data_IF_513160430906
#
_entry.id   IF_513160430906
#
_cell.length_a   1.000
_cell.length_b   1.000
_cell.length_c   1.000
_cell.angle_alpha   90.00
_cell.angle_beta   90.00
_cell.angle_gamma   90.00
#
_symmetry.space_group_name_H-M   'P 1'
#
loop_
_entity.id
_entity.type
_entity.pdbx_description
1 polymer ?
#
# COMPACT_ATOMS: atom_id res chain seq x y z
N UNK A 1 54.37 16.17 -38.26
CA UNK A 1 53.41 16.81 -37.80
C UNK A 1 53.05 15.54 -36.74
N UNK A 2 53.06 15.93 -35.62
CA UNK A 2 52.55 14.96 -34.66
C UNK A 2 51.06 14.86 -34.36
N UNK A 3 50.73 13.69 -34.97
CA UNK A 3 49.52 13.53 -34.01
C UNK A 3 49.13 13.61 -32.15
N UNK A 4 47.98 14.37 -32.15
CA UNK A 4 47.20 14.34 -30.36
C UNK A 4 46.84 13.18 -30.17
N UNK A 5 46.59 12.77 -29.90
CA UNK A 5 45.71 11.68 -29.56
C UNK A 5 44.16 12.30 -28.88
N UNK A 6 43.33 12.06 -29.94
CA UNK A 6 41.91 12.27 -29.21
C UNK A 6 41.78 12.38 -27.60
N UNK A 7 41.49 12.86 -26.57
CA UNK A 7 41.02 12.45 -25.14
C UNK A 7 39.52 11.65 -25.40
N UNK A 8 39.81 10.80 -24.43
CA UNK A 8 38.92 9.67 -24.55
C UNK A 8 37.38 9.89 -24.22
N UNK A 9 36.49 9.74 -25.60
CA UNK A 9 34.71 10.34 -24.89
C UNK A 9 34.07 9.89 -23.72
N UNK A 10 34.17 10.56 -22.71
CA UNK A 10 33.52 10.46 -21.63
C UNK A 10 32.21 10.03 -21.86
N UNK A 11 32.37 8.58 -21.20
CA UNK A 11 31.04 7.84 -20.83
C UNK A 11 30.43 8.15 -19.99
N UNK A 12 29.09 9.54 -20.54
CA UNK A 12 27.88 10.07 -19.88
C UNK A 12 26.92 8.02 -19.75
N UNK A 13 26.98 7.37 -20.04
CA UNK A 13 26.46 6.05 -19.75
C UNK A 13 26.75 5.72 -18.35
N UNK A 14 27.75 6.02 -17.48
CA UNK A 14 28.39 5.37 -16.36
C UNK A 14 26.96 6.10 -15.29
N UNK A 15 27.01 7.13 -15.63
CA UNK A 15 26.24 8.03 -14.57
C UNK A 15 24.56 7.79 -14.95
N UNK A 16 24.18 7.16 -15.70
CA UNK A 16 22.74 7.09 -16.04
C UNK A 16 22.73 5.75 -15.44
N UNK A 17 23.24 4.76 -15.19
CA UNK A 17 22.87 3.37 -14.41
C UNK A 17 23.08 3.68 -13.33
N UNK A 18 24.07 4.52 -12.44
CA UNK A 18 24.62 4.77 -11.42
C UNK A 18 23.22 5.45 -10.51
N UNK A 19 22.64 6.13 -11.34
CA UNK A 19 21.48 7.03 -10.29
C UNK A 19 19.97 5.64 -9.91
N UNK A 20 19.78 5.16 -11.21
CA UNK A 20 18.47 4.22 -11.55
C UNK A 20 18.20 3.01 -9.93
N UNK A 21 19.42 3.03 -9.48
CA UNK A 21 19.31 1.86 -8.52
C UNK A 21 18.71 2.18 -6.85
N UNK A 22 19.03 3.68 -6.60
CA UNK A 22 18.68 4.31 -5.31
C UNK A 22 16.93 4.05 -5.09
N UNK A 23 16.69 4.72 -5.79
CA UNK A 23 14.96 4.75 -5.43
C UNK A 23 14.43 2.93 -6.21
N UNK A 24 14.90 2.40 -6.33
CA UNK A 24 14.18 1.08 -6.73
C UNK A 24 14.63 0.56 -4.98
N UNK A 25 15.99 0.98 -4.46
CA UNK A 25 15.81 0.29 -3.18
C UNK A 25 15.08 0.87 -2.09
N UNK A 26 14.64 2.06 -2.23
CA UNK A 26 14.14 3.38 -1.56
C UNK A 26 12.68 2.09 -1.48
N UNK A 27 12.38 1.76 -3.01
CA UNK A 27 10.51 1.27 -2.63
C UNK A 27 10.69 -0.35 -2.03
N UNK A 28 12.04 -0.90 -2.24
CA UNK A 28 11.81 -1.92 -1.59
C UNK A 28 11.74 -1.68 0.01
N UNK A 29 12.67 -1.03 0.41
CA UNK A 29 12.49 -0.26 2.05
C UNK A 29 11.09 0.02 2.21
N UNK A 30 10.02 0.76 1.49
CA UNK A 30 8.71 1.26 1.40
C UNK A 30 7.85 -0.22 1.57
N UNK A 31 7.91 -1.21 0.47
CA UNK A 31 7.10 -2.35 0.54
C UNK A 31 7.80 -3.63 1.91
N UNK A 32 8.60 -3.43 2.32
CA UNK A 32 9.36 -4.47 3.42
C UNK A 32 8.80 -3.44 4.20
N UNK A 33 8.98 -2.27 4.94
CA UNK A 33 8.83 -1.48 5.95
C UNK A 33 7.32 -1.47 5.86
N UNK A 34 6.39 -1.03 5.00
CA UNK A 34 4.35 -1.73 4.52
C UNK A 34 4.38 -3.64 5.10
N UNK A 35 5.20 -4.12 4.55
CA UNK A 35 4.95 -5.29 5.31
C UNK A 35 5.31 -5.44 6.69
N UNK A 36 5.88 -5.09 7.32
CA UNK A 36 6.63 -4.89 8.45
C UNK A 36 5.07 -4.55 9.63
N UNK A 37 4.42 -3.33 8.92
CA UNK A 37 3.50 -2.33 9.46
C UNK A 37 2.10 -3.17 9.30
N UNK A 38 1.92 -3.46 8.07
CA UNK A 38 0.88 -4.63 7.91
C UNK A 38 1.10 -5.54 8.69
N UNK A 39 1.88 -6.24 9.57
CA UNK A 39 2.01 -7.58 10.10
C UNK A 39 1.56 -7.05 11.96
N UNK A 40 2.12 -5.74 12.15
CA UNK A 40 1.80 -5.48 13.98
C UNK A 40 0.31 -4.90 13.69
N UNK A 41 0.03 -4.49 12.38
CA UNK A 41 -1.88 -3.78 12.72
C UNK A 41 -2.52 -5.10 13.26
N UNK A 42 -2.48 -6.54 12.12
CA UNK A 42 -3.18 -7.31 12.07
C UNK A 42 -2.83 -8.28 13.54
N UNK A 43 -1.68 -8.06 14.25
CA UNK A 43 -1.17 -8.45 15.86
C UNK A 43 -2.36 -7.27 16.55
N UNK A 44 -1.95 -6.11 16.24
CA UNK A 44 -2.89 -5.37 17.30
C UNK A 44 -4.38 -5.56 17.17
N UNK A 45 -4.72 -5.74 15.62
CA UNK A 45 -6.25 -5.79 15.70
C UNK A 45 -6.63 -7.03 16.32
N UNK A 46 -6.01 -7.91 16.75
CA UNK A 46 -6.43 -9.60 17.28
C UNK A 46 -6.62 -9.26 18.52
N UNK A 47 -5.40 -8.25 19.44
CA UNK A 47 -5.28 -8.23 20.57
C UNK A 47 -6.64 -6.95 20.84
N UNK A 48 -6.89 -5.67 20.28
CA UNK A 48 -7.79 -5.27 20.00
C UNK A 48 -9.33 -5.77 20.71
N UNK A 49 -9.55 -6.97 19.51
CA UNK A 49 -11.01 -7.28 19.52
C UNK A 49 -11.12 -8.25 20.82
N UNK A 50 -9.92 -9.02 21.17
CA UNK A 50 -9.90 -9.87 22.54
C UNK A 50 -10.15 -8.86 23.70
N UNK A 51 -9.38 -7.37 23.94
CA UNK A 51 -9.80 -7.09 24.81
C UNK A 51 -10.99 -6.12 24.89
N UNK A 52 -11.32 -6.17 24.11
CA UNK A 52 -12.92 -5.07 23.67
C UNK A 52 -14.16 -6.01 24.62
N UNK A 53 -13.59 -7.46 23.71
CA UNK A 53 -14.81 -8.59 24.61
C UNK A 53 -14.73 -8.92 25.63
N UNK A 54 -13.36 -9.02 26.28
CA UNK A 54 -12.89 -8.88 27.97
C UNK A 54 -13.60 -7.78 28.74
N UNK A 55 -13.41 -6.54 28.30
CA UNK A 55 -13.71 -5.66 28.99
C UNK A 55 -15.55 -5.28 28.80
N UNK A 56 -15.78 -5.40 27.64
CA UNK A 56 -17.64 -5.14 28.35
C UNK A 56 -18.20 -6.66 28.94
N UNK A 57 -17.69 -8.28 28.94
CA UNK A 57 -17.92 -8.84 29.79
C UNK A 57 -18.08 -8.53 31.07
N UNK A 58 -16.64 -7.71 31.34
CA UNK A 58 -16.01 -7.94 33.11
C UNK A 58 -17.40 -7.00 33.49
N UNK A 59 -17.12 -5.37 32.43
CA UNK A 59 -17.71 -4.52 32.87
C UNK A 59 -19.31 -5.08 33.38
N UNK A 60 -20.28 -5.85 32.61
CA UNK A 60 -21.41 -6.90 32.15
C UNK A 60 -21.73 -7.52 33.99
N UNK A 61 -20.88 -8.12 34.04
CA UNK A 61 -20.26 -9.11 34.93
C UNK A 61 -20.43 -8.79 36.15
N UNK A 62 -19.44 -7.50 36.76
CA UNK A 62 -19.57 -6.39 37.84
C UNK A 62 -21.05 -6.40 38.34
N UNK A 63 -21.58 -5.30 37.36
CA UNK A 63 -22.50 -4.79 37.35
C UNK A 63 -24.09 -5.51 37.99
N UNK A 64 -24.17 -6.72 37.13
CA UNK A 64 -24.72 -7.87 37.85
C UNK A 64 -24.31 -8.81 39.07
N UNK A 65 -23.04 -8.45 39.17
CA UNK A 65 -22.68 -9.03 40.56
C UNK A 65 -22.86 -8.01 41.67
N UNK A 66 -23.10 -6.76 41.46
CA UNK A 66 -23.33 -5.79 42.50
C UNK A 66 -24.75 -6.00 43.22
N UNK A 67 -25.37 -6.22 41.88
CA UNK A 67 -27.08 -5.95 42.03
C UNK A 67 -27.62 -8.03 42.80
N UNK A 68 -26.63 -8.89 42.30
CA UNK A 68 -27.53 -9.82 42.52
C UNK A 68 -26.60 -9.88 44.19
N UNK A 69 -25.78 -9.62 44.32
CA UNK A 69 -25.21 -9.42 45.91
C UNK A 69 -26.09 -8.57 46.80
N UNK A 70 -26.73 -7.37 46.70
CA UNK A 70 -27.70 -6.99 47.51
C UNK A 70 -29.28 -7.73 47.55
N UNK A 71 -29.74 -8.71 46.38
CA UNK A 71 -30.42 -9.21 46.67
C UNK A 71 -30.54 -10.64 47.95
N UNK A 72 -29.21 -11.94 46.95
CA UNK A 72 -29.17 -12.95 47.77
C UNK A 72 -27.92 -12.83 48.14
N UNK A 73 -28.53 -12.08 49.49
CA UNK A 73 -27.34 -11.41 50.62
C UNK A 73 -26.52 -12.61 51.51
N UNK A 74 -25.57 -13.13 51.60
CA UNK A 74 -24.66 -14.06 51.86
C UNK A 74 -23.90 -13.58 53.46
N UNK A 75 -24.42 -14.08 54.34
CA UNK A 75 -23.76 -13.63 55.53
C UNK A 75 -22.24 -13.94 55.80
N UNK A 76 -21.87 -15.09 55.44
CA UNK A 76 -20.34 -15.19 55.40
C UNK A 76 -19.64 -14.44 54.31
N UNK A 77 -19.66 -13.80 52.97
CA UNK A 77 -19.38 -13.14 51.97
C UNK A 77 -19.53 -11.62 51.99
N UNK A 78 -21.11 -11.34 52.59
CA UNK A 78 -21.44 -9.90 52.50
C UNK A 78 -21.71 -9.50 51.27
N UNK A 79 -22.40 -8.30 51.31
CA UNK A 79 -22.49 -7.26 50.38
C UNK A 79 -21.68 -7.34 49.69
N UNK A 80 -21.06 -7.40 48.05
CA UNK A 80 -20.28 -7.08 47.00
C UNK A 80 -20.29 -5.50 46.61
N UNK A 81 -19.33 -4.83 46.90
CA UNK A 81 -19.15 -3.51 46.30
C UNK A 81 -17.56 -3.08 46.05
N UNK A 82 -17.81 -2.30 44.58
CA UNK A 82 -16.88 -2.12 44.07
C UNK A 82 -15.78 -1.43 44.84
N UNK A 83 -14.20 -1.77 44.78
CA UNK A 83 -13.17 -1.06 45.61
C UNK A 83 -12.95 0.23 44.76
N UNK A 84 -12.75 1.47 45.43
CA UNK A 84 -12.42 2.03 44.50
C UNK A 84 -10.38 1.61 43.82
N UNK A 85 -9.92 0.98 43.81
CA UNK A 85 -8.78 0.25 43.52
C UNK A 85 -9.41 -0.56 42.31
N UNK A 86 -10.66 -1.16 42.30
CA UNK A 86 -11.18 -1.89 41.30
C UNK A 86 -11.54 -1.04 40.01
N UNK A 87 -12.80 0.29 40.53
CA UNK A 87 -12.48 1.28 39.68
C UNK A 87 -11.45 1.76 39.04
N UNK A 88 -10.28 1.75 39.76
CA UNK A 88 -9.45 2.23 38.95
C UNK A 88 -9.30 1.16 37.55
N UNK A 89 -8.72 0.44 38.33
CA UNK A 89 -8.42 -0.67 37.06
C UNK A 89 -9.39 -0.82 35.93
N UNK A 90 -10.84 -0.71 36.37
CA UNK A 90 -11.07 -0.85 35.20
C UNK A 90 -10.88 0.62 34.40
N UNK A 91 -11.09 1.81 34.66
CA UNK A 91 -10.76 3.06 34.20
C UNK A 91 -9.48 2.73 33.05
N UNK A 92 -8.00 1.95 34.03
CA UNK A 92 -6.63 1.66 33.10
C UNK A 92 -7.35 1.36 32.11
N UNK A 93 -7.75 -0.64 32.25
CA UNK A 93 -8.45 -1.19 31.44
C UNK A 93 -9.01 -0.05 29.92
N UNK A 94 -10.27 0.23 30.32
CA UNK A 94 -10.20 1.48 29.05
C UNK A 94 -9.46 2.81 28.45
N UNK A 95 -8.30 3.27 29.26
CA UNK A 95 -7.08 3.28 29.14
C UNK A 95 -6.45 2.90 27.50
N UNK A 96 -5.97 1.47 28.32
CA UNK A 96 -5.47 0.82 27.26
C UNK A 96 -6.05 0.23 25.80
N UNK A 97 -7.23 -0.05 26.02
CA UNK A 97 -8.36 -0.06 24.97
C UNK A 97 -7.84 0.88 24.00
N UNK A 98 -8.63 2.14 24.20
CA UNK A 98 -8.11 3.72 23.79
C UNK A 98 -6.77 3.75 23.16
N UNK A 99 -6.05 3.34 23.64
CA UNK A 99 -4.67 3.31 23.00
C UNK A 99 -4.59 2.63 22.33
N UNK A 100 -4.58 1.15 22.48
CA UNK A 100 -4.39 0.30 20.79
C UNK A 100 -4.79 0.53 19.79
N UNK A 101 -6.49 1.42 20.33
CA UNK A 101 -7.14 1.86 18.61
C UNK A 101 -6.37 3.14 18.38
N UNK A 102 -6.12 4.32 19.20
CA UNK A 102 -4.88 5.15 18.37
C UNK A 102 -3.85 4.91 17.64
N UNK A 103 -3.07 3.72 18.29
CA UNK A 103 -1.99 3.35 17.61
C UNK A 103 -2.58 2.47 16.54
N UNK A 104 -3.59 1.84 16.15
CA UNK A 104 -3.94 1.21 14.77
C UNK A 104 -4.33 2.37 13.92
N UNK A 105 -4.54 3.70 14.43
CA UNK A 105 -4.95 4.32 13.69
C UNK A 105 -3.77 5.26 13.24
N UNK A 106 -2.67 5.55 13.95
CA UNK A 106 -1.65 5.66 13.83
C UNK A 106 -0.72 5.07 12.47
N UNK A 107 -0.83 3.49 12.79
CA UNK A 107 -0.36 2.72 11.76
C UNK A 107 -0.80 3.08 10.49
N UNK A 108 -1.89 3.45 10.21
CA UNK A 108 -2.56 3.43 8.99
C UNK A 108 -2.38 4.70 8.20
N UNK A 109 -1.51 5.94 9.13
CA UNK A 109 -1.06 7.16 8.78
C UNK A 109 0.39 6.25 8.35
N UNK A 110 1.21 5.82 8.53
CA UNK A 110 2.52 5.33 7.89
C UNK A 110 2.35 4.45 6.92
N UNK A 111 1.32 3.74 6.85
CA UNK A 111 0.93 2.64 5.42
C UNK A 111 0.66 3.55 4.43
N UNK A 112 -0.26 4.74 4.63
CA UNK A 112 -0.31 5.97 3.82
C UNK A 112 1.00 6.45 2.80
N UNK A 113 1.96 7.20 4.02
CA UNK A 113 2.77 7.97 3.71
C UNK A 113 4.10 6.70 2.57
N UNK A 114 4.26 5.38 2.89
CA UNK A 114 4.58 4.47 2.58
C UNK A 114 4.04 3.77 1.22
N UNK A 115 2.67 4.23 1.05
CA UNK A 115 1.97 3.40 -0.21
C UNK A 115 2.14 5.48 -1.38
N UNK A 116 1.98 5.63 -0.68
CA UNK A 116 2.17 7.31 -2.11
C UNK A 116 3.79 6.97 -2.50
N UNK A 117 4.47 7.00 -1.60
CA UNK A 117 6.10 6.59 -1.85
C UNK A 117 6.51 5.64 -3.00
N UNK A 118 5.08 4.36 -2.60
CA UNK A 118 5.43 2.99 -3.54
C UNK A 118 4.68 3.39 -4.75
N UNK A 119 3.09 4.30 -4.79
CA UNK A 119 2.73 4.82 -5.71
C UNK A 119 3.35 6.19 -6.79
N UNK A 120 3.88 7.03 -6.21
CA UNK A 120 4.59 7.62 -7.03
C UNK A 120 6.03 7.11 -7.86
N UNK A 121 6.57 6.01 -6.91
CA UNK A 121 7.72 5.04 -7.95
C UNK A 121 7.15 4.36 -9.41
N UNK A 122 6.01 3.92 -9.30
CA UNK A 122 5.59 3.24 -9.90
C UNK A 122 4.80 3.97 -11.08
N UNK A 123 4.25 5.13 -10.79
CA UNK A 123 3.41 5.94 -11.53
C UNK A 123 4.05 7.34 -12.39
N UNK A 124 5.24 7.95 -11.38
CA UNK A 124 5.79 9.34 -11.83
C UNK A 124 7.29 8.82 -12.10
N UNK A 125 8.05 9.83 -12.95
CA UNK A 125 9.86 9.64 -13.23
C UNK A 125 10.26 10.24 -12.45
N UNK A 126 10.29 9.55 -11.21
CA UNK A 126 11.00 10.01 -9.55
C UNK A 126 12.57 10.00 -9.98
N UNK A 127 13.14 9.77 -11.61
CA UNK A 127 14.84 9.91 -11.19
C UNK A 127 15.31 11.29 -11.38
N UNK A 128 14.43 12.24 -11.91
CA UNK A 128 14.93 13.85 -11.28
C UNK A 128 13.77 14.72 -11.12
N UNK A 129 14.00 15.78 -10.70
CA UNK A 129 12.98 17.02 -10.39
C UNK A 129 12.13 17.27 -9.29
N UNK A 130 11.00 17.89 -8.84
CA UNK A 130 10.33 18.39 -7.93
C UNK A 130 9.81 16.48 -7.15
N UNK A 131 9.68 15.68 -7.99
CA UNK A 131 8.76 14.45 -7.77
C UNK A 131 9.97 13.65 -7.12
N UNK A 132 11.49 13.28 -7.56
CA UNK A 132 12.44 12.73 -6.76
C UNK A 132 12.11 13.41 -5.14
N UNK A 133 12.35 14.84 -5.28
CA UNK A 133 12.54 15.24 -3.93
C UNK A 133 10.89 14.69 -3.00
N UNK A 134 10.02 15.15 -3.37
CA UNK A 134 8.79 14.29 -2.60
C UNK A 134 8.99 12.94 -2.43
N UNK A 135 9.11 12.25 -3.18
CA UNK A 135 9.17 10.98 -2.92
C UNK A 135 10.27 10.78 -1.98
N UNK A 136 11.31 11.10 -1.84
CA UNK A 136 12.15 10.54 -0.86
C UNK A 136 11.88 11.32 0.72
N UNK A 137 10.92 12.62 0.51
CA UNK A 137 10.73 13.20 1.84
C UNK A 137 9.28 12.13 2.31
N UNK A 138 8.27 11.72 1.38
CA UNK A 138 7.48 10.96 2.52
C UNK A 138 7.93 9.27 2.48
N UNK A 139 9.20 9.26 2.08
CA UNK A 139 9.68 7.90 2.37
C UNK A 139 10.68 8.24 3.66
N UNK A 140 11.32 9.52 4.09
CA UNK A 140 12.04 9.55 5.00
C UNK A 140 11.02 10.15 6.59
N UNK A 141 10.00 10.83 5.86
CA UNK A 141 8.76 11.18 7.02
C UNK A 141 7.99 9.55 7.55
N UNK A 142 7.68 8.80 6.49
CA UNK A 142 6.79 7.39 6.48
C UNK A 142 7.92 6.93 7.82
N UNK A 143 9.34 7.21 7.50
CA UNK A 143 9.96 5.99 8.19
C UNK A 143 10.39 6.32 9.44
N UNK A 144 10.88 7.56 9.75
CA UNK A 144 11.05 8.40 11.01
C UNK A 144 9.56 8.41 11.86
N UNK A 145 8.48 8.41 11.13
CA UNK A 145 6.75 8.15 11.75
C UNK A 145 6.98 7.12 12.34
N UNK A 146 6.93 5.78 11.19
CA UNK A 146 7.24 4.46 12.01
C UNK A 146 7.75 3.76 13.17
N UNK A 147 8.86 4.40 13.28
CA UNK A 147 10.30 4.18 14.53
C UNK A 147 9.09 4.78 15.50
N UNK A 148 8.81 5.74 15.66
CA UNK A 148 9.32 7.13 16.82
C UNK A 148 7.71 6.44 17.02
N UNK A 149 6.79 6.07 16.43
CA UNK A 149 5.04 5.62 16.40
C UNK A 149 5.45 3.93 17.45
N UNK A 150 5.94 3.05 16.75
CA UNK A 150 6.32 2.06 17.38
C UNK A 150 6.71 1.86 18.49
N UNK A 151 7.71 3.19 19.08
CA UNK A 151 8.67 3.32 20.04
C UNK A 151 7.65 3.76 21.08
N UNK A 152 7.31 4.66 20.97
CA UNK A 152 5.92 5.67 21.81
C UNK A 152 5.22 4.61 22.13
N UNK A 153 4.43 3.40 21.19
CA UNK A 153 3.28 2.49 21.88
C UNK A 153 3.80 1.74 22.86
N UNK A 154 4.88 1.02 22.05
CA UNK A 154 5.67 0.14 23.49
C UNK A 154 5.52 0.65 24.31
N UNK A 155 6.24 2.13 24.80
CA UNK A 155 6.56 2.71 25.96
C UNK A 155 5.31 2.98 26.60
N UNK A 156 4.02 3.71 26.11
CA UNK A 156 2.85 3.73 26.51
C UNK A 156 1.92 2.57 27.16
N UNK A 157 2.30 1.59 26.34
CA UNK A 157 1.54 0.01 26.95
C UNK A 157 1.79 -0.84 27.41
N UNK A 158 3.40 -0.59 27.89
CA UNK A 158 4.47 -1.36 28.44
C UNK A 158 3.77 -1.51 30.08
N UNK A 159 3.72 -0.13 30.98
CA UNK A 159 3.35 -0.32 32.57
C UNK A 159 1.86 -1.25 32.77
N UNK A 160 0.46 -1.29 31.62
CA UNK A 160 -1.00 -1.75 31.56
C UNK A 160 -0.14 -3.28 31.07
N UNK A 161 0.48 -3.37 30.19
CA UNK A 161 0.89 -4.96 29.98
C UNK A 161 1.39 -5.98 31.07
N UNK A 162 2.13 -4.86 32.67
CA UNK A 162 2.66 -5.58 33.62
C UNK A 162 1.70 -5.95 34.41
N UNK A 163 0.25 -4.98 34.55
CA UNK A 163 -0.70 -4.59 35.97
C UNK A 163 -1.62 -4.57 35.51
N UNK A 164 -2.15 -4.77 34.30
CA UNK A 164 -3.74 -5.24 34.18
C UNK A 164 -3.92 -6.28 34.05
N UNK A 165 -2.92 -7.80 34.10
CA UNK A 165 -3.51 -8.84 33.85
C UNK A 165 -3.54 -9.56 35.31
N UNK A 166 -2.74 -9.11 36.15
CA UNK A 166 -3.15 -9.31 37.68
C UNK A 166 -4.21 -8.88 38.44
N UNK A 167 -3.79 -7.41 37.80
CA UNK A 167 -5.31 -6.53 38.83
C UNK A 167 -6.38 -6.75 38.34
N UNK A 168 -6.99 -7.78 36.99
CA UNK A 168 -7.97 -7.62 36.11
C UNK A 168 -8.40 -9.48 36.58
N UNK A 169 -7.13 -10.85 37.20
CA UNK A 169 -7.20 -11.39 37.94
C UNK A 169 -7.49 -11.16 39.03
N UNK A 170 -7.38 -10.32 40.40
CA UNK A 170 -7.30 -9.96 41.75
C UNK A 170 -9.02 -9.29 41.39
N UNK A 171 -9.38 -8.97 40.58
CA UNK A 171 -10.92 -8.33 40.46
C UNK A 171 -11.92 -9.66 40.44
N UNK A 172 -11.11 -10.25 39.45
CA UNK A 172 -12.43 -11.73 39.58
C UNK A 172 -12.57 -12.77 40.38
N UNK A 173 -11.34 -12.74 41.19
CA UNK A 173 -11.11 -13.32 42.74
C UNK A 173 -12.28 -12.77 43.96
N UNK A 174 -12.12 -11.47 43.61
CA UNK A 174 -13.12 -10.68 44.49
C UNK A 174 -14.83 -11.11 44.45
N UNK A 175 -14.88 -10.64 42.65
CA UNK A 175 -16.27 -11.25 42.12
C UNK A 175 -17.23 -12.53 41.95
N UNK A 176 -15.90 -13.21 41.38
CA UNK A 176 -16.71 -14.40 41.33
C UNK A 176 -17.37 -15.03 42.87
N UNK A 177 -16.62 -15.51 43.59
CA UNK A 177 -18.19 -15.77 44.94
C UNK A 177 -19.59 -15.02 44.78
N UNK A 178 -19.45 -14.23 44.89
CA UNK A 178 -20.98 -13.23 44.68
C UNK A 178 -22.01 -13.78 44.06
N UNK A 179 -21.33 -14.25 42.91
CA UNK A 179 -21.97 -14.36 41.62
C UNK A 179 -21.91 -15.58 41.14
N UNK A 180 -21.38 -16.94 41.23
CA UNK A 180 -20.93 -17.72 40.42
C UNK A 180 -21.45 -18.58 39.45
N UNK A 181 -22.90 -17.96 39.31
CA UNK A 181 -23.52 -18.56 38.16
C UNK A 181 -23.75 -17.36 37.03
N UNK A 182 -23.15 -15.94 37.05
CA UNK A 182 -23.27 -15.15 36.51
C UNK A 182 -21.84 -15.39 34.95
N UNK A 183 -20.84 -16.29 35.30
CA UNK A 183 -19.91 -16.92 34.43
C UNK A 183 -20.43 -17.42 33.31
N UNK A 184 -21.33 -17.82 33.23
CA UNK A 184 -21.46 -18.80 31.61
C UNK A 184 -21.30 -18.05 30.52
N UNK A 185 -21.58 -16.46 30.70
CA UNK A 185 -21.69 -15.96 29.36
C UNK A 185 -20.14 -14.75 28.80
N UNK A 186 -19.56 -14.94 30.16
CA UNK A 186 -17.93 -14.89 29.83
C UNK A 186 -17.19 -15.99 29.63
N UNK A 187 -17.86 -17.37 29.87
CA UNK A 187 -17.09 -18.73 29.43
C UNK A 187 -17.29 -18.87 28.26
N UNK A 188 -18.66 -18.99 27.55
CA UNK A 188 -19.34 -19.13 26.49
C UNK A 188 -18.19 -17.91 25.23
N UNK A 189 -17.57 -16.66 25.73
CA UNK A 189 -17.33 -15.33 24.96
C UNK A 189 -15.79 -16.00 24.89
N UNK A 190 -14.96 -16.51 26.33
CA UNK A 190 -13.41 -16.31 25.78
C UNK A 190 -12.64 -17.80 25.42
N UNK A 191 -13.96 -18.59 25.39
CA UNK A 191 -13.90 -20.33 25.33
C UNK A 191 -13.22 -21.08 26.43
N UNK A 192 -13.55 -20.73 27.67
CA UNK A 192 -12.87 -21.30 28.75
C UNK A 192 -13.60 -21.77 29.82
N UNK A 193 -13.63 -22.57 30.67
CA UNK A 193 -14.50 -22.37 31.72
C UNK A 193 -13.86 -22.26 33.16
N UNK A 194 -14.92 -21.64 34.11
CA UNK A 194 -14.36 -21.12 35.15
C UNK A 194 -14.78 -22.59 36.58
N UNK A 195 -13.89 -23.21 36.82
CA UNK A 195 -14.18 -24.31 37.61
C UNK A 195 -14.51 -23.94 39.23
N UNK A 196 -15.73 -23.69 39.46
CA UNK A 196 -16.54 -23.39 40.59
C UNK A 196 -15.61 -23.80 42.10
N UNK A 197 -15.28 -24.80 42.11
CA UNK A 197 -15.32 -25.25 42.93
C UNK A 197 -13.11 -25.52 43.13
N UNK A 198 -12.91 -24.88 42.46
CA UNK A 198 -11.76 -23.66 42.37
C UNK A 198 -11.26 -22.99 42.92
N UNK A 199 -12.74 -21.69 42.30
CA UNK A 199 -12.80 -20.97 43.08
C UNK A 199 -12.89 -20.65 44.53
N UNK A 200 -14.28 -21.41 45.14
CA UNK A 200 -14.37 -21.75 46.40
C UNK A 200 -13.26 -22.46 47.03
N UNK A 201 -12.06 -23.31 46.66
CA UNK A 201 -11.31 -23.43 47.88
C UNK A 201 -9.83 -22.56 47.24
N UNK A 202 -9.80 -21.55 46.93
CA UNK A 202 -8.66 -20.54 46.23
C UNK A 202 -7.51 -21.81 45.80
N UNK A 203 -8.17 -22.68 44.97
CA UNK A 203 -6.85 -23.78 44.74
C UNK A 203 -6.79 -23.22 43.25
N UNK A 204 -7.18 -22.47 42.39
CA UNK A 204 -7.80 -21.69 40.80
C UNK A 204 -6.07 -21.99 40.01
N UNK A 205 -4.83 -21.61 41.30
CA UNK A 205 -3.21 -21.60 40.80
C UNK A 205 -2.95 -23.06 40.63
N UNK A 206 -3.66 -24.04 41.02
CA UNK A 206 -3.15 -25.84 40.85
C UNK A 206 -3.28 -25.99 39.85
N UNK A 207 -4.34 -25.46 39.10
CA UNK A 207 -4.83 -26.35 37.82
C UNK A 207 -5.70 -25.38 36.71
N UNK A 208 -4.61 -24.84 36.07
CA UNK A 208 -4.90 -23.92 35.21
C UNK A 208 -5.58 -24.00 33.98
N UNK A 209 -5.66 -25.13 33.85
CA UNK A 209 -6.66 -25.58 32.53
C UNK A 209 -8.05 -25.56 32.74
N UNK A 210 -8.54 -25.32 33.88
CA UNK A 210 -9.92 -26.18 34.24
C UNK A 210 -10.13 -24.05 34.67
N UNK A 211 -9.29 -23.19 34.19
CA UNK A 211 -10.03 -21.78 35.06
C UNK A 211 -9.63 -20.83 33.39
N UNK A 212 -10.23 -20.00 33.65
CA UNK A 212 -10.47 -18.93 32.48
C UNK A 212 -9.13 -17.85 32.56
N UNK A 213 -8.01 -18.12 33.57
CA UNK A 213 -7.53 -16.89 34.15
C UNK A 213 -6.23 -17.20 32.88
N UNK A 214 -5.56 -18.24 31.71
CA UNK A 214 -4.35 -18.10 30.92
C UNK A 214 -5.94 -17.00 29.32
N UNK A 215 -7.28 -16.85 29.28
CA UNK A 215 -7.95 -16.17 28.58
C UNK A 215 -7.66 -15.27 28.65
N UNK A 216 -8.12 -14.78 29.87
CA UNK A 216 -7.88 -13.08 30.46
C UNK A 216 -6.46 -12.83 30.23
N UNK A 217 -5.35 -13.45 30.91
CA UNK A 217 -3.85 -12.92 30.63
C UNK A 217 -3.77 -12.69 29.31
N UNK A 218 -3.74 -13.31 28.43
CA UNK A 218 -3.90 -13.66 26.85
C UNK A 218 -4.28 -12.52 26.35
N UNK A 219 -5.23 -11.44 26.63
CA UNK A 219 -5.94 -10.82 26.43
C UNK A 219 -4.84 -9.14 26.22
N UNK A 220 -3.82 -9.63 27.24
CA UNK A 220 -3.46 -8.37 26.96
C UNK A 220 -1.94 -8.19 26.16
N UNK A 221 -1.34 -7.53 26.02
CA UNK A 221 -0.61 -7.55 24.66
C UNK A 221 1.03 -8.29 25.68
N UNK A 222 1.37 -9.11 25.53
CA UNK A 222 2.46 -9.16 26.71
C UNK A 222 4.10 -8.73 26.05
N UNK A 223 4.95 -7.96 27.25
CA UNK A 223 6.37 -7.36 26.84
C UNK A 223 6.66 -7.66 25.88
N UNK A 224 7.50 -8.52 25.69
CA UNK A 224 8.68 -9.39 24.51
C UNK A 224 7.51 -8.68 23.17
N UNK A 225 6.17 -9.21 23.23
CA UNK A 225 5.78 -9.00 21.81
C UNK A 225 6.07 -7.27 21.39
N UNK A 226 5.86 -6.09 22.20
CA UNK A 226 6.13 -5.13 22.20
C UNK A 226 7.47 -4.55 21.33
N UNK A 227 8.53 -5.18 22.32
CA UNK A 227 9.42 -5.19 21.79
C UNK A 227 9.82 -5.81 20.14
N UNK A 228 9.21 -7.01 20.36
CA UNK A 228 9.18 -7.64 18.91
C UNK A 228 9.07 -6.78 17.67
N UNK A 229 7.37 -5.77 18.05
CA UNK A 229 7.56 -4.87 17.21
C UNK A 229 8.23 -3.68 16.45
N UNK A 230 8.94 -3.26 17.71
CA UNK A 230 9.79 -2.25 17.59
C UNK A 230 11.30 -2.39 17.08
N UNK A 231 11.50 -3.98 17.18
CA UNK A 231 12.80 -4.45 16.82
C UNK A 231 12.48 -4.84 15.17
N UNK A 232 11.48 -5.14 14.40
CA UNK A 232 10.90 -5.81 13.46
C UNK A 232 11.11 -4.17 12.74
N UNK A 233 10.80 -3.45 12.82
CA UNK A 233 10.56 -1.96 12.17
C UNK A 233 12.02 -1.31 12.47
N UNK A 234 12.93 -1.17 13.17
CA UNK A 234 14.06 -1.30 13.40
C UNK A 234 15.14 -2.13 12.35
N UNK A 235 14.72 -3.55 12.24
CA UNK A 235 15.40 -4.36 11.50
C UNK A 235 15.26 -3.96 9.75
N UNK A 236 13.96 -3.54 9.56
CA UNK A 236 14.00 -2.94 8.08
C UNK A 236 14.79 -1.73 7.68
N UNK A 237 14.46 -0.80 8.94
CA UNK A 237 16.04 0.09 8.56
C UNK A 237 17.53 -0.43 8.12
N UNK A 238 17.68 -1.26 9.40
CA UNK A 238 19.12 -1.31 9.32
C UNK A 238 19.62 -2.47 7.75
N UNK A 239 18.40 -2.97 7.42
CA UNK A 239 18.43 -4.05 6.19
C UNK A 239 18.45 -2.68 5.26
N UNK A 240 17.63 -1.88 5.08
CA UNK A 240 17.78 -0.41 4.12
C UNK A 240 19.20 0.16 4.19
N UNK A 241 19.68 0.73 5.16
CA UNK A 241 21.25 1.19 5.69
C UNK A 241 22.24 0.13 4.35
N UNK A 242 22.26 -1.01 5.36
CA UNK A 242 22.75 -1.89 4.73
C UNK A 242 22.70 -2.39 3.42
N UNK A 243 21.59 -2.48 2.43
CA UNK A 243 21.10 -2.77 1.18
C UNK A 243 21.67 -1.15 -0.03
N UNK A 244 21.73 0.02 0.64
CA UNK A 244 22.24 1.04 0.59
C UNK A 244 24.07 1.47 0.68
N UNK A 245 24.20 0.51 1.78
CA UNK A 245 25.94 0.67 1.87
C UNK A 245 26.57 -0.59 0.93
N UNK A 246 25.88 -1.30 1.40
CA UNK A 246 26.54 -2.71 0.37
C UNK A 246 25.81 -2.72 -1.36
N UNK A 247 26.25 -1.96 -1.62
CA UNK A 247 25.89 -1.48 -3.50
C UNK A 247 26.31 -2.89 -4.29
N UNK A 248 27.45 -3.47 -4.43
CA UNK A 248 27.47 -4.45 -5.76
C UNK A 248 27.20 -5.74 -5.16
N UNK A 249 27.20 -6.61 -4.03
CA UNK A 249 26.59 -8.08 -3.71
C UNK A 249 24.92 -8.18 -4.30
N UNK A 250 24.19 -7.29 -4.04
CA UNK A 250 22.93 -7.30 -3.63
C UNK A 250 22.10 -6.17 -3.88
N UNK A 251 22.11 -5.07 -3.78
CA UNK A 251 21.54 -4.10 -4.44
C UNK A 251 21.08 -3.86 -5.49
N UNK A 252 22.37 -3.98 -6.83
CA UNK A 252 22.09 -3.76 -8.38
C UNK A 252 21.29 -5.05 -8.63
N UNK A 253 21.39 -6.61 -8.13
CA UNK A 253 20.41 -7.34 -8.86
C UNK A 253 18.88 -7.31 -8.33
N UNK A 254 18.80 -6.71 -7.20
CA UNK A 254 17.75 -6.28 -6.66
C UNK A 254 16.97 -5.17 -6.94
N UNK A 255 17.41 -3.98 -7.58
CA UNK A 255 17.04 -3.00 -8.10
C UNK A 255 16.80 -3.29 -9.78
N UNK A 256 17.74 -4.12 -10.12
CA UNK A 256 17.35 -4.31 -11.48
C UNK A 256 15.85 -5.85 -11.44
N UNK A 257 15.70 -6.15 -10.47
CA UNK A 257 14.68 -7.06 -10.43
C UNK A 257 12.74 -5.80 -10.68
N UNK A 258 13.12 -5.10 -9.41
CA UNK A 258 12.23 -4.07 -9.71
C UNK A 258 11.88 -3.30 -10.57
N UNK A 259 12.76 -2.86 -11.27
CA UNK A 259 12.98 -1.69 -12.19
C UNK A 259 12.25 -2.74 -13.27
N UNK A 260 12.06 -3.92 -13.57
CA UNK A 260 11.25 -4.81 -14.11
C UNK A 260 9.63 -4.75 -14.30
N UNK A 261 9.49 -4.46 -12.82
CA UNK A 261 7.96 -4.50 -12.68
C UNK A 261 7.76 -3.34 -12.74
N UNK A 262 8.26 -2.24 -13.02
CA UNK A 262 7.85 -0.77 -13.45
C UNK A 262 7.06 -0.96 -14.95
N UNK A 263 6.05 -0.76 -15.67
CA UNK A 263 5.45 -0.38 -16.30
C UNK A 263 6.13 0.19 -17.62
N UNK A 264 6.47 -0.92 -18.61
CA UNK A 264 7.55 0.42 -19.59
C UNK A 264 6.52 1.51 -20.35
N UNK A 265 6.81 2.55 -19.82
CA UNK A 265 5.89 3.43 -20.32
C UNK A 265 5.84 3.55 -22.16
N UNK A 266 5.09 3.77 -22.99
CA UNK A 266 4.74 3.04 -24.45
C UNK A 266 5.66 3.67 -25.29
N UNK A 267 6.24 3.07 -26.35
CA UNK A 267 6.55 3.26 -27.73
C UNK A 267 7.57 5.17 -27.45
N UNK A 268 8.77 5.13 -27.01
CA UNK A 268 9.76 6.21 -27.83
C UNK A 268 9.80 5.64 -28.62
N UNK A 269 8.72 6.31 -29.67
CA UNK A 269 9.33 6.26 -31.13
C UNK A 269 10.76 6.54 -31.23
N UNK A 270 11.60 5.72 -31.80
CA UNK A 270 13.14 5.61 -32.09
C UNK A 270 13.02 6.94 -33.17
N UNK A 271 13.18 8.15 -32.52
CA UNK A 271 13.74 9.64 -33.53
C UNK A 271 15.17 8.90 -33.64
N UNK A 272 15.15 8.47 -34.82
CA UNK A 272 17.09 8.04 -35.67
C UNK A 272 17.00 9.60 -35.82
N UNK A 273 17.77 9.78 -34.59
CA UNK A 273 18.54 11.25 -35.35
C UNK A 273 19.49 11.19 -36.30
N UNK A 274 19.30 10.69 -37.71
CA UNK A 274 20.02 10.72 -38.64
C UNK A 274 21.19 11.73 -38.42
N UNK A 275 22.43 11.12 -37.94
CA UNK A 275 23.68 11.60 -37.75
C UNK A 275 24.11 11.57 -39.27
N UNK A 276 24.40 13.10 -39.79
CA UNK A 276 24.92 13.43 -40.54
C UNK A 276 25.87 12.49 -41.02
N UNK A 277 26.34 11.88 -41.93
CA UNK A 277 27.35 11.04 -42.27
C UNK A 277 27.85 12.37 -43.38
N UNK A 278 29.29 12.70 -42.93
CA UNK A 278 30.09 13.36 -43.57
C UNK A 278 30.87 12.15 -44.41
N UNK A 279 30.49 11.35 -45.33
CA UNK A 279 31.25 10.57 -46.69
C UNK A 279 31.91 11.26 -47.59
N UNK A 280 33.27 11.26 -46.97
CA UNK A 280 34.11 11.82 -48.35
C UNK A 280 33.82 11.63 -49.79
N UNK A 281 33.69 12.32 -50.33
CA UNK A 281 33.85 11.53 -51.91
C UNK A 281 34.52 12.14 -52.56
N UNK A 282 35.21 11.95 -53.21
CA UNK A 282 36.53 12.46 -54.05
C UNK A 282 35.83 12.83 -55.22
N UNK A 283 35.81 14.11 -56.26
CA UNK A 283 35.39 14.37 -57.16
C UNK A 283 36.18 15.43 -57.76
N UNK A 284 37.05 15.05 -58.16
CA UNK A 284 38.01 16.08 -59.08
C UNK A 284 36.82 16.20 -60.29
N UNK A 285 36.09 17.27 -60.55
CA UNK A 285 35.72 17.92 -61.95
C UNK A 285 34.94 19.60 -61.23
N UNK A 286 35.43 20.44 -61.78
CA UNK A 286 35.26 21.72 -61.87
C UNK A 286 34.03 22.00 -62.82
N UNK A 287 33.02 23.12 -62.88
CA UNK A 287 31.71 23.31 -63.25
C UNK A 287 31.88 23.70 -64.68
N UNK A 288 30.32 23.46 -65.08
CA UNK A 288 29.80 24.31 -66.48
C UNK A 288 28.23 24.54 -66.28
N UNK A 289 28.37 25.39 -65.86
CA UNK A 289 26.93 26.79 -65.91
C UNK A 289 26.97 26.65 -67.88
N UNK A 290 25.24 26.22 -67.94
CA UNK A 290 24.34 27.28 -69.27
C UNK A 290 22.96 26.53 -69.01
N UNK A 291 22.01 27.71 -68.28
CA UNK A 291 21.04 28.21 -69.06
C UNK A 291 19.48 28.05 -70.08
N UNK A 292 18.91 28.20 -69.18
CA UNK A 292 17.22 28.41 -69.77
C UNK A 292 16.95 27.91 -70.84
N UNK A 293 15.55 27.11 -70.72
CA UNK A 293 14.78 26.89 -71.68
C UNK A 293 13.64 25.92 -71.07
N UNK A 294 12.79 26.91 -71.15
CA UNK A 294 10.78 26.55 -71.00
C UNK A 294 10.04 26.38 -72.66
N UNK A 295 9.91 24.97 -72.62
CA UNK A 295 9.21 24.46 -73.78
C UNK A 295 8.01 23.56 -73.67
N UNK A 296 7.13 24.46 -73.64
CA UNK A 296 5.57 23.51 -73.53
C UNK A 296 5.39 22.96 -74.77
N UNK A 297 4.80 21.66 -74.35
CA UNK A 297 3.92 20.36 -75.00
C UNK A 297 3.22 19.56 -75.17
N UNK A 298 2.25 18.66 -74.65
CA UNK A 298 1.62 17.42 -74.23
C UNK A 298 1.62 16.71 -75.60
N UNK A 299 0.85 15.56 -75.95
CA UNK A 299 0.65 14.53 -75.06
C UNK A 299 0.94 13.36 -75.94
N UNK A 300 1.39 12.29 -75.05
CA UNK A 300 1.11 10.85 -76.07
C UNK A 300 1.12 9.50 -75.22
N UNK A 301 0.00 8.42 -75.55
CA UNK A 301 -0.43 7.71 -74.60
C UNK A 301 0.19 6.20 -75.18
N UNK A 302 1.14 5.54 -74.72
CA UNK A 302 0.74 3.67 -75.56
C UNK A 302 1.19 2.85 -73.61
N UNK A 303 0.59 2.04 -73.58
CA UNK A 303 0.75 1.19 -72.25
C UNK A 303 0.38 -0.31 -73.82
N UNK A 304 0.99 -1.65 -73.20
CA UNK A 304 1.71 -2.06 -72.38
C UNK A 304 3.18 -3.32 -73.03
N UNK A 305 3.79 -3.46 -72.05
CA UNK A 305 4.86 -4.95 -72.38
C UNK A 305 6.01 -5.10 -71.92
N UNK A 306 6.05 -5.82 -70.76
CA UNK A 306 7.09 -6.28 -70.38
C UNK A 306 8.54 -6.93 -70.68
N UNK A 307 9.39 -6.81 -70.30
CA UNK A 307 10.28 -7.50 -69.02
C UNK A 307 11.52 -6.95 -68.47
N UNK A 308 11.65 -7.71 -67.21
CA UNK A 308 12.81 -8.56 -66.67
C UNK A 308 13.75 -7.96 -66.14
N UNK A 309 14.23 -7.49 -65.40
CA UNK A 309 15.17 -8.13 -64.07
C UNK A 309 15.37 -6.85 -63.07
N UNK A 310 15.44 -8.04 -61.67
CA UNK A 310 16.08 -7.08 -60.52
C UNK A 310 15.13 -6.32 -59.84
N UNK A 311 14.54 -6.84 -58.57
CA UNK A 311 14.27 -6.14 -57.66
C UNK A 311 14.51 -6.69 -56.28
N UNK A 312 15.27 -5.33 -55.84
CA UNK A 312 15.82 -5.45 -54.55
C UNK A 312 14.85 -5.62 -53.64
N UNK A 313 15.30 -6.42 -52.44
CA UNK A 313 14.20 -6.68 -51.14
C UNK A 313 13.53 -4.97 -50.33
N UNK A 314 12.70 -4.46 -50.91
CA UNK A 314 11.79 -3.64 -49.54
C UNK A 314 10.56 -2.70 -49.61
N UNK A 315 10.00 -3.59 -50.25
CA UNK A 315 8.00 -3.27 -50.29
C UNK A 315 7.61 -3.80 -48.95
N UNK A 316 7.16 -2.88 -47.90
CA UNK A 316 6.25 -2.67 -46.93
C UNK A 316 4.90 -2.04 -47.31
N UNK A 317 4.17 -3.12 -47.46
CA UNK A 317 2.41 -3.38 -47.87
C UNK A 317 1.79 -1.91 -47.14
N UNK A 318 1.93 -0.72 -47.76
CA UNK A 318 1.32 0.20 -47.00
C UNK A 318 -0.20 0.28 -47.08
N UNK A 319 -1.12 -0.92 -46.54
CA UNK A 319 -2.68 -0.68 -46.93
C UNK A 319 -3.55 0.46 -46.42
N UNK A 320 -2.78 1.95 -46.42
CA UNK A 320 -3.79 2.90 -46.57
C UNK A 320 -3.52 3.26 -47.86
N UNK A 321 -2.63 3.04 -48.94
CA UNK A 321 -2.23 3.57 -50.56
C UNK A 321 -4.31 2.78 -51.32
N UNK A 322 -4.16 1.76 -50.87
CA UNK A 322 -5.43 1.20 -51.58
C UNK A 322 -6.72 1.59 -51.20
N UNK A 323 -6.77 2.04 -49.80
CA UNK A 323 -7.81 2.82 -49.67
C UNK A 323 -8.10 3.88 -50.01
N UNK A 324 -7.03 4.46 -50.04
CA UNK A 324 -6.65 6.35 -51.12
C UNK A 324 -7.81 6.25 -52.34
N UNK A 325 -7.00 5.29 -52.50
CA UNK A 325 -7.37 5.03 -54.64
C UNK A 325 -8.81 4.52 -55.02
N UNK A 326 -9.44 3.48 -54.20
CA UNK A 326 -11.09 3.18 -54.16
C UNK A 326 -11.73 4.72 -54.06
N UNK A 327 -11.26 5.82 -53.28
CA UNK A 327 -12.07 6.47 -53.41
C UNK A 327 -12.30 7.84 -54.37
N UNK A 328 -11.41 7.63 -55.27
CA UNK A 328 -10.98 8.59 -56.53
C UNK A 328 -11.97 9.01 -57.16
N UNK A 329 -13.06 7.74 -57.63
CA UNK A 329 -14.18 7.78 -58.92
C UNK A 329 -15.67 7.56 -58.26
N UNK A 330 -16.17 8.70 -58.85
CA UNK A 330 -17.38 8.98 -58.90
C UNK A 330 -18.22 9.51 -57.66
N UNK A 331 -18.20 10.92 -58.00
CA UNK A 331 -19.14 11.94 -56.79
C UNK A 331 -19.95 12.24 -56.52
N UNK A 332 -20.55 12.94 -55.12
CA UNK A 332 -22.21 13.61 -54.67
C UNK A 332 -22.42 13.02 -53.63
N UNK A 333 -22.76 13.50 -52.44
CA UNK A 333 -22.58 14.71 -52.31
C UNK A 333 -23.39 15.35 -50.85
N UNK A 334 -22.16 16.17 -49.50
CA UNK A 334 -22.89 17.08 -48.68
C UNK A 334 -23.31 16.19 -47.60
N UNK A 335 -23.18 16.48 -46.22
CA UNK A 335 -22.22 17.35 -45.86
C UNK A 335 -22.19 17.29 -43.96
N UNK A 336 -21.00 18.01 -43.68
CA UNK A 336 -20.96 18.41 -42.04
C UNK A 336 -20.69 17.39 -41.08
N UNK A 337 -19.38 17.00 -40.61
CA UNK A 337 -18.38 18.13 -39.63
C UNK A 337 -18.93 17.75 -38.12
N UNK A 338 -17.34 17.59 -37.72
CA UNK A 338 -17.80 17.18 -35.88
C UNK A 338 -17.62 18.69 -35.38
N UNK A 339 -18.59 18.71 -34.16
CA UNK A 339 -18.27 19.84 -33.15
C UNK A 339 -17.65 18.98 -31.55
N UNK A 340 -16.82 19.41 -31.01
CA UNK A 340 -15.98 19.05 -29.49
C UNK A 340 -16.51 19.94 -28.27
N UNK A 341 -16.40 18.99 -26.98
CA UNK A 341 -16.32 20.18 -25.72
C UNK A 341 -17.44 21.10 -25.56
N UNK A 342 -18.40 20.92 -24.17
CA UNK A 342 -19.28 21.61 -23.50
C UNK A 342 -19.55 21.09 -22.39
N UNK A 343 -18.52 20.00 -21.15
CA UNK A 343 -19.75 19.44 -20.09
C UNK A 343 -18.81 20.69 -19.20
N UNK A 344 -20.21 21.98 -18.86
CA UNK A 344 -19.70 22.56 -17.88
C UNK A 344 -20.43 22.15 -16.50
N UNK A 345 -19.67 22.78 -15.34
CA UNK A 345 -20.07 21.93 -14.02
C UNK A 345 -21.23 22.59 -13.85
N UNK A 346 -22.08 22.42 -13.76
CA UNK A 346 -23.87 22.91 -13.19
C UNK A 346 -24.77 21.47 -12.61
N UNK A 347 -24.67 20.54 -12.86
CA UNK A 347 -25.83 19.49 -12.67
C UNK A 347 -25.49 18.73 -11.05
N UNK A 348 -24.47 19.79 -9.91
CA UNK A 348 -24.42 19.41 -8.60
C UNK A 348 -25.67 19.27 -7.79
N UNK A 349 -26.57 19.82 -8.21
CA UNK A 349 -27.56 20.43 -7.23
C UNK A 349 -29.22 20.04 -8.01
N UNK A 350 -29.38 18.87 -7.87
CA UNK A 350 -31.26 18.58 -7.75
C UNK A 350 -31.42 17.37 -7.51
N UNK A 351 -31.84 17.22 -6.02
CA UNK A 351 -32.67 16.21 -5.69
C UNK A 351 -33.75 16.12 -5.87
N UNK A 352 -34.39 14.86 -6.15
CA UNK A 352 -36.23 14.60 -6.22
C UNK A 352 -36.34 13.73 -6.78
N UNK A 353 -36.74 12.40 -6.57
CA UNK A 353 -38.31 11.72 -6.52
C UNK A 353 -38.19 10.28 -7.79
N UNK A 354 -37.85 9.52 -7.56
CA UNK A 354 -38.91 8.26 -7.57
C UNK A 354 -39.29 7.85 -8.77
N UNK A 355 -39.90 7.69 -9.57
CA UNK A 355 -41.19 6.68 -9.94
C UNK A 355 -40.48 5.19 -10.59
N UNK A 356 -40.16 3.92 -9.87
CA UNK A 356 -40.57 2.57 -10.56
C UNK A 356 -42.07 2.07 -10.69
N UNK A 357 -42.62 1.60 -11.94
CA UNK A 357 -44.30 1.08 -11.71
C UNK A 357 -44.87 1.12 -12.59
N UNK A 358 -45.08 0.23 -14.07
CA UNK A 358 -46.35 -0.28 -14.63
C UNK A 358 -46.04 -2.15 -14.34
N UNK A 359 -47.16 -2.51 -13.66
CA UNK A 359 -47.98 -3.10 -14.14
C UNK A 359 -48.24 -3.92 -15.42
N UNK A 360 -49.10 -5.16 -15.48
CA UNK A 360 -49.90 -6.09 -14.66
C UNK A 360 -49.41 -7.36 -15.21
N UNK A 361 -50.76 -8.59 -14.64
CA UNK A 361 -51.05 -9.57 -15.40
C UNK A 361 -50.72 -10.77 -14.90
N UNK A 362 -50.65 -11.77 -14.42
CA UNK A 362 -52.25 -12.12 -13.61
C UNK A 362 -52.41 -13.86 -13.43
N UNK A 363 -52.89 -14.44 -12.33
CA UNK A 363 -53.20 -15.90 -11.69
C UNK A 363 -53.04 -16.90 -12.36
N UNK A 364 -52.72 -18.14 -12.14
CA UNK A 364 -52.84 -19.00 -11.86
C UNK A 364 -52.56 -19.86 -10.37
#
# INVERSE_FOLDING_TARGET
MHGFPEPPLRSSSVNKEQQKWREAIGVVFAALLALVVVFSVLGLFLYARRDSNLYEELVDYLDKTVSISKINFNPAIGTYEIKEREVQTLAESRKYKTLIYLFLGCDAVTLFFVSVSIMLFYTADVEKGTLHVVFWLFLIIGSVYSILEASAFSFFIFPYSAELPNATESLLDHAVPHNPGGLMQMEHRLGCTFDQNLYQTFQRKLNPRNTCDPAVISTFIPQPLLIAFVILRVAALFIFLILAACRRPVGEPLANLINKTKPKGGYKAKYIKNKKSTSKIDTLHTPKSTTFGTGKLTPQISSPVSNTSVVDHNISYNNAAYFAVAHATVPIGSSRSSDISRSDAGDLYKTGSIHTQNSLVSEV
#
